data_IF_654660133832
#
_entry.id   IF_654660133832
#
_cell.length_a   1.000
_cell.length_b   1.000
_cell.length_c   1.000
_cell.angle_alpha   90.00
_cell.angle_beta   90.00
_cell.angle_gamma   90.00
#
_symmetry.space_group_name_H-M   'P 1'
#
loop_
_entity.id
_entity.type
_entity.pdbx_description
1 polymer ?
#
# COMPACT_ATOMS: atom_id res chain seq x y z
N UNK A 1 2.77 22.51 62.36
CA UNK A 1 1.29 20.97 63.25
C UNK A 1 1.43 19.79 62.11
N UNK A 2 2.06 19.15 62.15
CA UNK A 2 2.02 17.62 62.88
C UNK A 2 0.57 16.76 62.41
N UNK A 3 0.85 15.69 62.21
CA UNK A 3 2.16 14.69 62.18
C UNK A 3 2.06 14.19 60.81
N UNK A 4 3.54 13.32 60.88
CA UNK A 4 4.54 12.64 60.96
C UNK A 4 4.73 11.50 62.30
N UNK A 5 4.25 10.08 61.22
CA UNK A 5 4.52 8.67 62.00
C UNK A 5 5.16 8.15 60.63
N UNK A 6 6.30 7.89 60.28
CA UNK A 6 7.26 6.74 61.40
C UNK A 6 6.68 5.70 61.71
N UNK A 7 6.74 4.72 60.72
CA UNK A 7 6.70 3.02 60.82
C UNK A 7 7.84 2.18 60.39
N UNK A 8 8.29 1.80 61.10
CA UNK A 8 9.94 1.46 60.99
C UNK A 8 9.99 -0.47 60.26
N UNK A 9 11.13 -0.60 59.65
CA UNK A 9 11.65 -1.63 60.04
C UNK A 9 11.59 -3.50 60.10
N UNK A 10 11.73 -3.98 59.33
CA UNK A 10 10.99 -5.39 58.77
C UNK A 10 11.91 -6.68 58.03
N UNK A 11 12.78 -7.16 58.52
CA UNK A 11 13.73 -8.32 57.80
C UNK A 11 14.57 -8.15 56.84
N UNK A 12 15.28 -8.49 57.29
CA UNK A 12 16.73 -8.84 56.83
C UNK A 12 16.73 -10.67 57.10
N UNK A 13 16.78 -11.68 55.63
CA UNK A 13 16.82 -13.10 56.05
C UNK A 13 18.13 -13.34 54.73
N UNK A 14 18.52 -14.65 55.53
CA UNK A 14 20.01 -14.95 55.12
C UNK A 14 20.54 -14.71 53.47
N UNK A 15 21.36 -14.93 53.15
CA UNK A 15 22.43 -15.67 51.94
C UNK A 15 22.23 -17.18 53.16
N UNK A 16 22.36 -18.17 51.68
CA UNK A 16 23.76 -18.89 51.47
C UNK A 16 23.15 -20.19 50.52
N UNK A 17 23.76 -20.96 49.69
CA UNK A 17 23.24 -21.43 48.47
C UNK A 17 24.31 -21.70 47.04
N UNK A 18 25.69 -22.20 47.18
CA UNK A 18 26.43 -22.87 46.61
C UNK A 18 26.46 -22.94 45.42
N UNK A 19 28.21 -22.48 44.75
CA UNK A 19 28.41 -22.78 43.41
C UNK A 19 28.00 -24.17 42.63
N UNK A 20 27.16 -24.48 41.64
CA UNK A 20 27.39 -25.84 40.40
C UNK A 20 28.01 -25.25 39.77
N UNK A 21 29.40 -25.99 39.83
CA UNK A 21 29.99 -26.58 38.58
C UNK A 21 29.50 -27.39 37.40
N UNK A 22 29.18 -27.46 36.41
CA UNK A 22 29.57 -28.45 35.34
C UNK A 22 29.13 -28.18 33.80
N UNK A 23 30.14 -28.30 32.87
CA UNK A 23 30.29 -29.28 31.56
C UNK A 23 29.73 -27.66 30.35
N UNK A 24 30.58 -27.41 29.74
CA UNK A 24 30.69 -26.83 28.27
C UNK A 24 31.42 -28.12 27.59
N UNK A 25 30.78 -28.56 26.46
CA UNK A 25 31.20 -29.74 25.84
C UNK A 25 31.95 -28.80 24.69
N UNK A 26 33.14 -29.09 24.52
CA UNK A 26 34.14 -28.73 23.35
C UNK A 26 33.97 -28.92 22.11
N UNK A 27 34.72 -28.14 21.33
CA UNK A 27 34.55 -27.85 19.93
C UNK A 27 34.69 -29.12 19.09
N UNK A 28 33.87 -28.99 17.33
CA UNK A 28 34.16 -30.02 17.15
C UNK A 28 33.71 -29.07 15.46
N UNK A 29 34.90 -28.59 14.68
CA UNK A 29 34.59 -28.25 13.73
C UNK A 29 34.60 -29.51 12.69
N UNK A 30 34.07 -29.10 11.36
CA UNK A 30 34.50 -29.94 10.58
C UNK A 30 35.18 -28.70 9.26
N UNK A 31 36.39 -28.77 8.64
CA UNK A 31 37.39 -28.42 7.72
C UNK A 31 36.45 -29.66 6.36
N UNK A 32 35.72 -28.81 5.90
CA UNK A 32 35.12 -28.81 4.09
C UNK A 32 35.76 -28.22 2.94
N UNK A 33 37.01 -28.29 2.60
CA UNK A 33 37.70 -27.49 1.37
C UNK A 33 37.43 -27.96 0.52
N UNK A 34 37.24 -27.41 -0.66
CA UNK A 34 37.79 -27.51 -2.26
C UNK A 34 36.72 -28.13 -3.01
N UNK A 35 36.98 -27.91 -4.20
CA UNK A 35 35.81 -28.19 -5.18
C UNK A 35 34.66 -27.97 -5.40
N UNK A 36 33.40 -28.16 -6.68
CA UNK A 36 34.01 -27.86 -8.34
C UNK A 36 33.37 -27.09 -9.10
N UNK A 37 33.69 -25.78 -9.69
CA UNK A 37 34.39 -25.77 -11.30
C UNK A 37 33.18 -26.92 -12.08
N UNK A 38 33.24 -26.33 -13.21
CA UNK A 38 32.35 -27.31 -14.09
C UNK A 38 31.14 -27.24 -14.38
N UNK A 39 30.12 -27.24 -14.83
CA UNK A 39 30.18 -27.18 -15.90
C UNK A 39 29.22 -25.68 -16.53
N UNK A 40 29.67 -25.33 -17.69
CA UNK A 40 28.30 -24.31 -18.58
C UNK A 40 27.65 -24.98 -19.93
N UNK A 41 26.47 -25.12 -19.69
CA UNK A 41 25.63 -25.59 -21.20
C UNK A 41 26.01 -24.19 -22.04
N UNK A 42 26.36 -24.60 -22.55
CA UNK A 42 26.55 -23.77 -24.44
C UNK A 42 25.04 -24.19 -24.80
N UNK A 43 24.07 -23.54 -24.95
CA UNK A 43 22.75 -23.52 -25.19
C UNK A 43 22.26 -22.21 -26.89
N UNK A 44 22.60 -22.31 -28.33
CA UNK A 44 22.30 -22.27 -29.17
C UNK A 44 20.87 -21.39 -29.08
N UNK A 45 21.20 -20.37 -29.88
CA UNK A 45 20.96 -20.07 -31.23
C UNK A 45 19.73 -21.08 -31.88
N UNK A 46 18.76 -20.27 -31.61
CA UNK A 46 17.62 -20.17 -32.51
C UNK A 46 16.93 -19.31 -33.41
N UNK A 47 17.21 -18.25 -34.26
CA UNK A 47 16.97 -17.84 -35.12
C UNK A 47 15.90 -18.47 -36.11
N UNK A 48 14.32 -18.00 -35.39
CA UNK A 48 13.13 -18.41 -36.24
C UNK A 48 12.94 -17.22 -36.86
N UNK A 49 13.21 -16.83 -38.44
CA UNK A 49 12.14 -15.69 -38.97
C UNK A 49 11.05 -15.93 -39.39
N UNK A 50 9.81 -15.35 -39.03
CA UNK A 50 8.83 -15.58 -39.76
C UNK A 50 8.31 -14.08 -40.67
N UNK A 51 8.05 -13.96 -41.58
CA UNK A 51 7.85 -12.75 -42.40
C UNK A 51 6.67 -12.66 -42.29
N UNK A 52 6.75 -11.19 -42.38
CA UNK A 52 5.14 -10.74 -41.86
C UNK A 52 4.16 -10.70 -43.41
N UNK A 53 3.00 -11.84 -43.76
CA UNK A 53 2.41 -12.01 -44.63
C UNK A 53 1.32 -10.91 -44.72
N UNK A 54 1.55 -9.90 -45.81
CA UNK A 54 0.68 -9.18 -46.64
C UNK A 54 -0.64 -9.03 -47.35
N UNK A 55 -1.67 -9.01 -46.07
CA UNK A 55 -2.91 -9.15 -46.43
C UNK A 55 -3.35 -7.47 -47.09
N UNK A 56 -3.40 -7.63 -48.32
CA UNK A 56 -3.97 -6.47 -48.77
C UNK A 56 -5.06 -6.55 -48.87
N UNK A 57 -6.73 -6.26 -48.83
CA UNK A 57 -7.75 -5.67 -49.05
C UNK A 57 -8.17 -4.89 -49.77
N UNK A 58 -8.12 -4.08 -50.96
CA UNK A 58 -8.86 -4.09 -52.04
C UNK A 58 -10.39 -3.41 -51.49
N UNK A 59 -10.21 -1.71 -51.94
CA UNK A 59 -11.49 -1.53 -52.45
C UNK A 59 -11.32 -1.88 -53.53
N UNK A 60 -13.22 -1.83 -53.96
CA UNK A 60 -14.22 -1.66 -54.80
C UNK A 60 -15.62 -1.35 -54.83
N UNK A 61 -16.28 -0.80 -54.49
CA UNK A 61 -16.54 -0.44 -56.12
C UNK A 61 -18.44 -1.22 -55.87
N UNK A 62 -19.10 -0.26 -55.53
CA UNK A 62 -20.60 -0.63 -55.94
C UNK A 62 -21.50 0.57 -55.80
N UNK A 63 -21.96 1.13 -57.18
CA UNK A 63 -23.12 2.19 -57.16
C UNK A 63 -24.19 1.59 -58.14
N UNK A 64 -25.82 1.13 -57.80
CA UNK A 64 -26.71 1.10 -57.75
C UNK A 64 -27.88 1.23 -56.85
N UNK A 65 -28.73 2.54 -57.12
CA UNK A 65 -29.84 2.47 -57.96
C UNK A 65 -30.83 0.95 -57.95
N UNK A 66 -32.05 1.32 -57.57
CA UNK A 66 -33.19 1.17 -57.99
C UNK A 66 -34.27 1.53 -57.03
N UNK A 67 -35.32 2.43 -57.37
CA UNK A 67 -36.32 2.35 -57.97
C UNK A 67 -37.53 2.25 -56.96
N UNK A 68 -38.14 2.67 -55.92
CA UNK A 68 -39.16 2.33 -55.22
C UNK A 68 -40.27 1.35 -55.68
N UNK A 69 -41.13 1.25 -54.49
CA UNK A 69 -42.44 0.44 -54.78
C UNK A 69 -43.34 1.19 -53.68
N UNK A 70 -44.35 1.41 -54.06
CA UNK A 70 -45.94 2.42 -53.16
C UNK A 70 -46.84 1.36 -52.74
N UNK A 71 -47.47 1.47 -51.73
CA UNK A 71 -48.70 1.28 -51.24
C UNK A 71 -48.58 -0.13 -50.73
N UNK A 72 -49.19 -0.12 -49.41
CA UNK A 72 -49.90 -1.28 -48.45
C UNK A 72 -50.00 -1.04 -46.61
N UNK A 73 -51.31 -0.45 -46.62
CA UNK A 73 -51.75 -0.81 -45.44
C UNK A 73 -50.70 -1.27 -43.79
N UNK A 74 -50.34 -0.47 -43.22
CA UNK A 74 -51.89 0.17 -41.76
C UNK A 74 -51.94 -1.01 -40.68
N UNK A 75 -50.87 -2.17 -40.61
CA UNK A 75 -50.77 -2.92 -39.68
C UNK A 75 -50.72 -2.19 -38.53
N UNK A 76 -51.56 -1.88 -37.56
CA UNK A 76 -51.06 -1.32 -35.82
C UNK A 76 -50.82 -2.44 -34.53
N UNK A 77 -49.42 -3.13 -35.03
CA UNK A 77 -48.94 -3.82 -34.19
C UNK A 77 -47.50 -4.07 -34.21
N UNK A 78 -46.79 -2.68 -33.93
CA UNK A 78 -45.14 -2.19 -33.54
C UNK A 78 -45.49 -1.00 -32.41
N UNK A 79 -45.00 -1.70 -31.36
CA UNK A 79 -45.26 -0.39 -30.17
C UNK A 79 -44.19 -1.25 -28.94
N UNK A 80 -43.52 -2.13 -29.04
CA UNK A 80 -42.83 -2.50 -27.99
C UNK A 80 -41.37 -2.67 -28.44
N UNK A 81 -41.03 -3.45 -29.48
CA UNK A 81 -39.57 -2.85 -29.94
C UNK A 81 -38.69 -1.32 -30.23
N UNK A 82 -39.54 -0.78 -29.88
CA UNK A 82 -38.49 0.39 -29.74
C UNK A 82 -37.97 1.17 -28.64
N UNK A 83 -38.72 0.38 -27.44
CA UNK A 83 -38.49 0.74 -26.16
C UNK A 83 -37.24 -0.20 -25.69
N UNK A 84 -36.63 -1.45 -26.23
CA UNK A 84 -35.57 -2.32 -26.46
C UNK A 84 -34.32 -1.60 -26.68
N UNK A 85 -34.78 -1.45 -28.29
CA UNK A 85 -33.74 -0.67 -28.82
C UNK A 85 -33.21 0.78 -28.35
N UNK A 86 -33.98 1.75 -27.55
CA UNK A 86 -33.66 2.87 -26.49
C UNK A 86 -32.85 2.41 -25.00
N UNK A 87 -33.36 1.14 -24.23
CA UNK A 87 -32.62 0.62 -23.42
C UNK A 87 -31.60 -0.04 -23.47
N UNK A 88 -30.97 -0.58 -24.82
CA UNK A 88 -29.92 -1.23 -25.20
C UNK A 88 -29.37 -0.05 -25.43
N UNK A 89 -29.54 1.07 -25.83
CA UNK A 89 -28.83 2.18 -26.57
C UNK A 89 -28.43 3.07 -24.89
N UNK A 90 -29.17 2.82 -24.17
CA UNK A 90 -29.28 3.39 -22.31
C UNK A 90 -27.81 2.68 -21.91
N UNK A 91 -28.04 1.68 -22.16
CA UNK A 91 -26.73 0.55 -20.95
C UNK A 91 -25.94 0.85 -21.97
N UNK A 92 -25.84 0.82 -23.29
CA UNK A 92 -24.30 0.73 -24.09
C UNK A 92 -23.91 1.93 -23.93
N UNK A 93 -24.71 3.24 -23.34
CA UNK A 93 -23.99 4.96 -23.09
C UNK A 93 -23.63 4.82 -21.76
N UNK A 94 -24.30 3.79 -20.84
CA UNK A 94 -23.43 3.84 -19.50
C UNK A 94 -22.21 3.01 -19.67
N UNK A 95 -21.80 1.73 -20.25
CA UNK A 95 -20.99 1.16 -20.34
C UNK A 95 -19.86 1.57 -20.69
N UNK A 96 -20.21 2.00 -22.40
CA UNK A 96 -18.89 3.20 -22.62
C UNK A 96 -18.62 4.61 -21.91
N UNK A 97 -19.92 4.93 -20.71
CA UNK A 97 -19.20 5.84 -19.77
C UNK A 97 -17.90 5.27 -18.93
N UNK A 98 -18.32 4.06 -18.22
CA UNK A 98 -17.95 3.42 -17.23
C UNK A 98 -16.21 3.30 -18.20
N UNK A 99 -16.40 2.33 -19.28
CA UNK A 99 -15.06 2.38 -19.79
C UNK A 99 -14.26 3.82 -20.13
N UNK A 100 -14.51 4.58 -20.35
CA UNK A 100 -13.86 6.17 -20.22
C UNK A 100 -12.86 6.54 -18.76
N UNK A 101 -12.40 5.24 -18.30
CA UNK A 101 -11.88 5.04 -16.93
C UNK A 101 -10.47 4.40 -17.67
N UNK A 102 -10.50 3.32 -18.80
CA UNK A 102 -9.55 2.57 -19.46
C UNK A 102 -8.71 3.96 -19.54
N UNK A 103 -7.43 3.95 -20.13
CA UNK A 103 -6.18 4.92 -21.01
C UNK A 103 -7.09 4.53 -22.08
N UNK A 104 -7.41 5.78 -22.88
CA UNK A 104 -7.40 6.20 -24.33
C UNK A 104 -6.93 5.34 -25.24
N UNK A 105 -5.69 4.88 -25.08
CA UNK A 105 -4.30 3.93 -26.25
C UNK A 105 -5.23 2.16 -26.10
N UNK A 106 -5.60 2.06 -24.92
CA UNK A 106 -6.40 0.82 -24.62
C UNK A 106 -7.99 0.52 -25.22
N UNK A 107 -8.18 1.20 -25.17
CA UNK A 107 -10.31 1.72 -25.39
C UNK A 107 -10.09 1.63 -26.79
N UNK A 108 -8.91 2.49 -27.86
CA UNK A 108 -8.77 2.62 -29.04
C UNK A 108 -8.57 1.11 -30.18
N UNK A 109 -8.40 -0.12 -29.47
CA UNK A 109 -8.25 -1.14 -29.71
C UNK A 109 -9.17 -2.49 -29.60
N UNK A 110 -10.11 -1.87 -28.30
CA UNK A 110 -10.96 -3.15 -27.82
C UNK A 110 -11.84 -2.31 -26.72
N UNK A 111 -12.46 -0.85 -27.09
CA UNK A 111 -14.01 -0.76 -26.44
C UNK A 111 -14.81 -1.33 -27.26
N UNK A 112 -15.03 -1.64 -28.13
CA UNK A 112 -16.53 -2.28 -28.93
C UNK A 112 -16.33 -3.89 -28.40
N UNK A 113 -15.26 -4.49 -28.39
CA UNK A 113 -15.47 -5.62 -28.08
C UNK A 113 -15.88 -5.99 -26.66
N UNK A 114 -15.21 -5.06 -25.89
CA UNK A 114 -15.44 -5.17 -24.47
C UNK A 114 -17.11 -4.64 -24.01
N UNK A 115 -17.29 -3.81 -24.66
CA UNK A 115 -18.96 -3.22 -24.74
C UNK A 115 -19.86 -4.66 -25.33
N UNK A 116 -18.99 -4.93 -26.44
CA UNK A 116 -19.91 -6.21 -27.16
C UNK A 116 -20.33 -7.12 -26.14
N UNK A 117 -18.87 -7.49 -25.15
CA UNK A 117 -19.11 -8.90 -24.16
C UNK A 117 -19.93 -8.44 -23.11
N UNK A 118 -19.80 -6.92 -22.73
CA UNK A 118 -20.43 -6.94 -21.73
C UNK A 118 -21.69 -6.79 -22.00
N UNK A 119 -22.56 -6.55 -23.23
CA UNK A 119 -23.66 -6.49 -23.51
C UNK A 119 -24.11 -7.84 -23.21
N UNK A 120 -23.60 -8.88 -24.18
CA UNK A 120 -23.65 -10.24 -23.97
C UNK A 120 -24.04 -11.10 -22.78
N UNK A 121 -22.94 -10.08 -21.40
CA UNK A 121 -22.72 -11.31 -20.16
C UNK A 121 -23.86 -10.35 -19.69
N UNK A 122 -24.22 -9.01 -19.80
CA UNK A 122 -25.62 -8.86 -18.96
C UNK A 122 -27.25 -9.53 -19.22
N UNK A 123 -26.89 -10.27 -20.55
CA UNK A 123 -28.05 -10.49 -21.31
C UNK A 123 -29.76 -10.07 -20.86
N UNK A 124 -31.07 -10.88 -21.00
CA UNK A 124 -32.33 -9.96 -20.37
C UNK A 124 -32.00 -10.14 -19.37
N UNK A 125 -31.15 -9.11 -18.54
CA UNK A 125 -31.36 -8.89 -17.12
C UNK A 125 -32.83 -8.29 -16.71
N UNK A 126 -33.29 -8.87 -15.85
CA UNK A 126 -35.15 -7.92 -15.19
C UNK A 126 -35.31 -7.16 -15.14
N UNK A 127 -34.06 -5.93 -14.88
CA UNK A 127 -34.12 -4.56 -14.08
C UNK A 127 -35.17 -3.98 -15.28
N UNK A 128 -36.24 -3.90 -15.60
CA UNK A 128 -37.33 -3.61 -16.44
C UNK A 128 -37.23 -1.93 -16.65
N UNK A 129 -37.10 -1.39 -15.73
CA UNK A 129 -37.09 0.02 -15.36
C UNK A 129 -35.85 0.60 -15.43
N UNK A 130 -34.59 0.10 -15.01
CA UNK A 130 -33.73 0.95 -15.13
C UNK A 130 -32.31 0.29 -15.33
N UNK A 131 -31.27 -0.02 -16.27
CA UNK A 131 -30.48 -1.31 -16.63
C UNK A 131 -29.20 -0.60 -16.05
N UNK A 132 -28.58 -0.36 -14.99
CA UNK A 132 -27.43 -0.21 -14.87
C UNK A 132 -26.17 -1.23 -14.37
N UNK A 133 -25.38 -0.69 -14.85
CA UNK A 133 -24.19 -1.59 -14.49
C UNK A 133 -23.90 -1.86 -13.38
N UNK A 134 -23.33 -3.65 -13.14
CA UNK A 134 -23.57 -3.57 -11.66
C UNK A 134 -22.35 -3.40 -11.06
N UNK A 135 -21.99 -3.35 -9.62
CA UNK A 135 -20.93 -2.80 -9.51
C UNK A 135 -19.36 -3.46 -9.20
N UNK A 136 -20.25 -5.10 -9.19
CA UNK A 136 -18.68 -5.91 -9.59
C UNK A 136 -17.87 -5.47 -11.19
N UNK A 137 -19.14 -5.26 -11.79
CA UNK A 137 -18.19 -5.28 -13.23
C UNK A 137 -17.93 -3.21 -13.07
N UNK A 138 -18.49 -2.29 -12.23
CA UNK A 138 -17.43 -1.63 -12.43
C UNK A 138 -16.25 -1.50 -11.68
N UNK A 139 -16.01 -2.43 -10.59
CA UNK A 139 -14.86 -3.20 -10.10
C UNK A 139 -13.95 -3.66 -10.81
N UNK A 140 -14.21 -4.07 -12.08
CA UNK A 140 -13.49 -5.45 -12.83
C UNK A 140 -13.19 -3.84 -13.49
N UNK A 141 -13.72 -3.15 -13.67
CA UNK A 141 -13.60 -2.16 -15.29
C UNK A 141 -12.06 -1.07 -14.70
N UNK A 142 -12.78 -0.73 -13.19
CA UNK A 142 -11.60 -0.05 -12.72
C UNK A 142 -10.24 -1.15 -12.16
N UNK A 143 -10.50 -2.13 -11.47
CA UNK A 143 -9.13 -3.11 -11.82
C UNK A 143 -8.60 -3.27 -12.65
N UNK A 144 -9.13 -3.65 -14.08
CA UNK A 144 -8.21 -3.12 -15.13
C UNK A 144 -7.39 -2.30 -15.61
N UNK A 145 -8.03 -0.91 -15.30
CA UNK A 145 -7.71 0.43 -15.62
C UNK A 145 -6.49 0.62 -14.78
N UNK A 146 -6.61 0.45 -13.75
CA UNK A 146 -5.15 0.19 -12.39
C UNK A 146 -4.09 -0.81 -13.37
N UNK A 147 -5.06 -2.09 -13.17
CA UNK A 147 -4.04 -2.94 -13.82
C UNK A 147 -2.79 -2.67 -15.04
N UNK A 148 -3.89 -1.70 -16.12
CA UNK A 148 -3.03 -1.50 -17.24
C UNK A 148 -2.03 -0.21 -17.17
N UNK A 149 -2.72 0.90 -16.22
CA UNK A 149 -1.67 2.30 -15.88
C UNK A 149 -0.57 1.82 -15.01
N UNK A 150 -0.75 0.31 -14.59
CA UNK A 150 0.86 0.00 -13.67
C UNK A 150 1.48 -1.12 -14.81
N UNK A 151 1.86 -0.60 -15.80
CA UNK A 151 3.15 -2.07 -16.59
C UNK A 151 2.20 -3.05 -17.01
N UNK A 152 0.66 -3.37 -16.98
CA UNK A 152 0.14 -4.74 -18.14
C UNK A 152 1.60 -4.62 -18.96
N UNK A 153 0.68 -5.63 -20.13
CA UNK A 153 1.71 -6.22 -21.54
C UNK A 153 1.04 -5.06 -21.90
N UNK A 154 2.06 -4.48 -23.16
CA UNK A 154 2.00 -3.26 -23.84
C UNK A 154 2.41 -2.02 -23.19
N UNK A 155 2.06 -1.94 -22.12
CA UNK A 155 2.52 -0.13 -21.06
C UNK A 155 3.79 0.10 -21.72
N UNK A 156 3.62 1.22 -21.51
CA UNK A 156 4.63 2.96 -21.98
C UNK A 156 5.55 2.21 -21.06
N UNK A 157 7.06 2.30 -20.98
CA UNK A 157 7.88 2.96 -20.12
C UNK A 157 8.01 3.35 -18.88
N UNK A 158 7.33 4.60 -18.97
CA UNK A 158 6.35 5.32 -17.83
C UNK A 158 5.11 5.01 -16.96
N UNK A 159 4.39 4.18 -17.69
CA UNK A 159 3.47 3.51 -16.78
C UNK A 159 4.17 2.33 -16.27
N UNK A 160 5.68 1.61 -16.17
CA UNK A 160 5.61 0.61 -15.42
C UNK A 160 7.02 1.07 -14.84
N UNK A 161 7.58 2.18 -14.76
CA UNK A 161 7.77 2.84 -13.39
C UNK A 161 6.91 3.43 -12.72
N UNK A 162 5.76 3.77 -13.02
CA UNK A 162 4.66 4.56 -12.00
C UNK A 162 4.15 3.15 -11.06
N UNK A 163 3.94 1.99 -12.37
CA UNK A 163 3.80 0.84 -11.37
C UNK A 163 4.79 0.05 -10.30
N UNK A 164 6.10 0.37 -10.53
CA UNK A 164 7.14 0.10 -9.86
C UNK A 164 6.98 1.03 -8.48
N UNK A 165 6.68 2.57 -8.79
CA UNK A 165 6.63 3.42 -7.67
C UNK A 165 5.70 2.58 -6.86
N UNK A 166 4.17 2.59 -7.24
CA UNK A 166 3.55 1.82 -6.28
C UNK A 166 3.72 0.45 -5.59
N UNK A 167 4.46 -0.08 -6.24
CA UNK A 167 4.98 -1.01 -5.53
C UNK A 167 6.06 -0.84 -4.46
N UNK A 168 7.00 0.31 -4.73
CA UNK A 168 8.13 0.35 -4.36
C UNK A 168 7.59 1.02 -2.54
N UNK A 169 6.20 2.13 -2.68
CA UNK A 169 5.49 2.81 -2.03
C UNK A 169 4.52 1.67 -0.92
N UNK A 170 3.94 0.19 -1.40
CA UNK A 170 3.49 -0.54 -0.79
C UNK A 170 4.85 -1.20 0.54
N UNK A 171 5.75 -1.31 -0.48
CA UNK A 171 6.72 -1.67 0.28
C UNK A 171 7.36 -1.53 1.58
N UNK A 172 7.40 0.06 1.24
CA UNK A 172 8.00 0.83 2.29
C UNK A 172 6.85 1.67 3.54
N UNK A 173 6.04 1.63 3.03
CA UNK A 173 5.19 1.91 4.02
C UNK A 173 4.32 0.30 4.95
N UNK A 174 4.59 -0.46 4.43
CA UNK A 174 4.26 -1.84 5.06
C UNK A 174 5.20 -2.08 6.01
N UNK A 175 6.88 -1.77 5.46
CA UNK A 175 8.06 -1.62 6.47
C UNK A 175 7.50 -0.93 7.41
N UNK A 176 7.17 0.21 7.28
CA UNK A 176 7.05 1.26 8.51
C UNK A 176 6.01 0.55 9.19
N UNK A 177 4.76 0.64 8.37
CA UNK A 177 4.09 -0.19 9.65
C UNK A 177 4.14 -1.19 10.46
N UNK A 178 5.05 -2.47 9.82
CA UNK A 178 5.92 -3.15 9.80
C UNK A 178 6.63 -2.81 11.60
N UNK A 179 7.59 -1.86 11.76
CA UNK A 179 8.39 -1.41 12.27
C UNK A 179 7.68 -0.76 13.79
N UNK A 180 7.02 0.12 13.61
CA UNK A 180 5.89 0.59 14.24
C UNK A 180 5.04 -0.53 15.24
N UNK A 181 4.36 -1.49 14.25
CA UNK A 181 3.81 -2.69 14.87
C UNK A 181 4.77 -3.46 16.28
N UNK A 182 6.06 -3.51 15.41
CA UNK A 182 7.28 -4.42 16.37
C UNK A 182 7.61 -3.83 17.27
N UNK A 183 7.88 -2.07 17.25
CA UNK A 183 7.96 -1.04 18.64
C UNK A 183 6.71 -1.41 19.31
N UNK A 184 5.31 -1.55 19.19
CA UNK A 184 4.08 -1.89 19.82
C UNK A 184 4.48 -2.89 20.74
N UNK A 185 4.94 -4.05 20.29
CA UNK A 185 4.80 -5.40 20.79
C UNK A 185 5.99 -5.49 21.58
N UNK A 186 7.00 -4.81 21.39
CA UNK A 186 8.24 -4.79 22.41
C UNK A 186 7.94 -4.02 23.70
N UNK A 187 7.04 -3.13 22.91
CA UNK A 187 6.52 -1.89 24.51
C UNK A 187 5.58 -2.64 25.18
N UNK A 188 4.88 -3.23 24.92
CA UNK A 188 3.70 -4.20 25.31
C UNK A 188 4.51 -5.31 26.19
N UNK A 189 4.94 -5.90 25.43
CA UNK A 189 5.94 -7.44 25.68
C UNK A 189 7.14 -6.42 27.56
N UNK A 190 7.30 -5.17 27.43
CA UNK A 190 8.48 -4.52 28.53
C UNK A 190 8.07 -4.12 29.55
N UNK A 191 6.78 -3.01 29.22
CA UNK A 191 6.07 -2.67 30.00
C UNK A 191 5.23 -3.63 31.09
N UNK A 192 5.03 -4.85 30.84
CA UNK A 192 4.18 -5.26 31.42
C UNK A 192 2.66 -5.69 30.69
N UNK A 193 2.31 -6.65 29.59
CA UNK A 193 0.66 -6.90 29.82
C UNK A 193 -0.01 -6.69 31.31
N UNK A 194 0.28 -5.92 32.28
CA UNK A 194 -0.36 -6.36 33.73
C UNK A 194 -2.07 -6.58 33.36
N UNK A 195 -2.14 -7.80 33.93
CA UNK A 195 -3.31 -8.36 33.80
C UNK A 195 -4.60 -7.31 34.44
N UNK A 196 -4.42 -6.65 35.44
CA UNK A 196 -5.46 -6.00 36.41
C UNK A 196 -5.49 -4.62 35.06
N UNK A 197 -4.09 -3.50 34.75
CA UNK A 197 -4.53 -2.67 34.07
C UNK A 197 -5.37 -2.49 32.77
N UNK A 198 -5.19 -3.90 31.81
CA UNK A 198 -5.89 -4.35 30.84
C UNK A 198 -7.35 -4.16 31.06
N UNK A 199 -7.87 -4.39 31.97
CA UNK A 199 -9.49 -4.70 32.91
C UNK A 199 -9.44 -6.39 32.79
N UNK A 200 -10.93 -6.30 32.98
CA UNK A 200 -11.41 -7.20 33.97
C UNK A 200 -11.65 -8.21 32.37
N UNK A 201 -11.70 -10.32 32.87
CA UNK A 201 -11.15 -10.75 32.07
C UNK A 201 -12.19 -10.73 30.73
N UNK A 202 -13.46 -10.44 31.20
CA UNK A 202 -14.76 -9.87 29.96
C UNK A 202 -14.78 -8.73 29.05
N UNK A 203 -13.53 -7.65 30.07
CA UNK A 203 -14.05 -6.07 29.11
C UNK A 203 -13.83 -5.94 27.34
N UNK A 204 -15.00 -5.50 27.19
CA UNK A 204 -14.25 -4.78 26.11
C UNK A 204 -12.83 -4.23 25.95
N UNK A 205 -11.96 -3.48 26.76
CA UNK A 205 -11.14 -2.92 26.85
C UNK A 205 -9.88 -4.24 26.03
N UNK A 206 -10.22 -5.36 27.34
CA UNK A 206 -9.08 -6.40 26.97
C UNK A 206 -9.21 -7.17 25.49
N UNK A 207 -10.52 -7.43 24.97
CA UNK A 207 -10.66 -7.69 23.77
C UNK A 207 -10.38 -7.07 22.69
N UNK A 208 -10.24 -5.49 22.65
CA UNK A 208 -10.01 -4.79 21.98
C UNK A 208 -8.11 -3.95 22.32
N UNK A 209 -7.41 -4.59 23.38
CA UNK A 209 -5.97 -4.82 23.80
C UNK A 209 -5.38 -6.05 22.54
N UNK A 210 -6.29 -7.12 22.77
CA UNK A 210 -5.54 -8.25 21.65
C UNK A 210 -5.69 -8.24 20.70
N UNK A 211 -6.77 -7.60 20.15
CA UNK A 211 -7.09 -7.23 18.72
C UNK A 211 -6.11 -6.30 18.10
N UNK A 212 -5.50 -6.08 19.07
CA UNK A 212 -4.08 -4.71 19.08
C UNK A 212 -3.26 -5.19 18.75
N UNK A 213 -2.68 -5.95 19.46
CA UNK A 213 -1.39 -7.07 19.25
C UNK A 213 -1.15 -8.21 18.35
N UNK A 214 -3.09 -8.78 17.84
CA UNK A 214 -2.96 -9.39 16.69
C UNK A 214 -2.83 -8.50 15.33
N UNK A 215 -3.34 -7.28 15.47
CA UNK A 215 -2.89 -6.60 14.36
C UNK A 215 -2.13 -5.97 14.16
N UNK A 216 -1.44 -6.04 15.20
CA UNK A 216 0.09 -5.67 14.84
C UNK A 216 1.22 -6.77 14.30
N UNK A 217 0.81 -7.97 15.26
CA UNK A 217 1.46 -9.71 14.24
C UNK A 217 0.70 -9.43 13.05
N UNK A 218 -0.50 -9.14 13.05
CA UNK A 218 -0.18 -9.32 11.60
C UNK A 218 0.06 -8.37 10.26
N UNK A 219 0.50 -7.14 10.46
CA UNK A 219 1.30 -6.15 9.86
C UNK A 219 2.67 -6.39 9.63
N UNK A 220 3.42 -7.47 10.54
CA UNK A 220 4.63 -8.26 10.97
C UNK A 220 4.41 -9.20 9.25
N UNK A 221 3.35 -10.08 9.63
CA UNK A 221 3.51 -10.79 8.79
C UNK A 221 3.14 -10.56 7.49
N UNK A 222 2.04 -9.49 7.06
CA UNK A 222 2.20 -9.06 6.12
C UNK A 222 3.19 -8.84 5.05
N UNK A 223 3.91 -7.87 6.44
CA UNK A 223 5.73 -7.62 5.61
C UNK A 223 6.17 -8.29 5.02
N UNK A 224 6.50 -9.22 5.96
CA UNK A 224 7.73 -10.67 5.96
C UNK A 224 7.35 -11.29 4.77
N UNK A 225 6.14 -12.01 4.89
CA UNK A 225 4.95 -12.56 3.83
C UNK A 225 5.64 -11.83 2.00
N UNK A 226 4.76 -10.62 2.22
CA UNK A 226 5.25 -9.33 0.96
C UNK A 226 7.02 -9.88 0.34
N UNK A 227 7.87 -9.48 1.45
CA UNK A 227 9.45 -10.15 1.25
C UNK A 227 9.81 -11.07 0.80
N UNK A 228 9.03 -12.14 0.77
CA UNK A 228 9.25 -13.93 0.62
C UNK A 228 8.23 -14.16 -0.77
N UNK A 229 7.61 -12.76 -1.60
CA UNK A 229 6.82 -13.38 -2.34
C UNK A 229 5.63 -13.77 -2.45
N UNK A 230 5.48 -14.52 -1.13
CA UNK A 230 3.84 -14.57 -0.81
C UNK A 230 2.71 -13.45 -0.89
N UNK A 231 2.38 -12.93 -2.05
CA UNK A 231 1.20 -11.71 -2.00
C UNK A 231 -0.18 -12.57 -1.61
N UNK A 232 -0.57 -13.46 -1.85
CA UNK A 232 -1.74 -13.84 -1.48
C UNK A 232 -2.21 -13.74 0.23
N UNK A 233 -1.12 -14.23 0.81
CA UNK A 233 -1.31 -14.25 2.53
C UNK A 233 -0.72 -12.66 2.61
N UNK A 234 0.02 -12.14 2.06
CA UNK A 234 0.21 -10.34 2.70
C UNK A 234 -0.89 -9.78 2.52
N UNK A 235 -1.79 -9.70 1.71
CA UNK A 235 -2.95 -8.99 1.16
C UNK A 235 -3.73 -9.07 2.17
N UNK A 236 -4.31 -10.60 2.66
CA UNK A 236 -5.04 -11.35 3.73
C UNK A 236 -4.03 -10.83 5.00
N UNK A 237 -3.07 -10.78 6.03
CA UNK A 237 -2.50 -10.79 6.34
C UNK A 237 -3.14 -8.80 6.72
N UNK A 238 -2.48 -7.95 5.82
CA UNK A 238 -2.33 -6.55 5.47
C UNK A 238 -4.04 -6.03 6.01
N UNK A 239 -5.21 -7.05 5.25
CA UNK A 239 -6.80 -6.55 5.72
C UNK A 239 -6.65 -6.67 6.60
N UNK A 240 -6.12 -8.27 7.09
CA UNK A 240 -6.65 -8.48 8.72
C UNK A 240 -6.21 -7.16 9.69
N UNK A 241 -5.29 -6.73 9.73
CA UNK A 241 -4.36 -5.78 10.40
C UNK A 241 -5.42 -4.32 10.27
N UNK A 242 -5.45 -3.89 9.34
CA UNK A 242 -6.94 -2.94 9.26
C UNK A 242 -8.51 -3.16 9.85
N UNK A 243 -8.41 -4.59 10.67
CA UNK A 243 -10.22 -4.30 11.24
C UNK A 243 -9.84 -3.80 12.17
N UNK A 244 -9.21 -3.78 13.39
CA UNK A 244 -9.17 -3.08 15.19
C UNK A 244 -9.27 -1.42 14.70
N UNK A 245 -8.59 -1.27 13.72
CA UNK A 245 -8.25 0.46 13.58
C UNK A 245 -9.60 0.66 12.98
N UNK A 246 -10.54 0.14 11.87
CA UNK A 246 -11.47 0.59 11.28
C UNK A 246 -12.62 0.25 11.80
N UNK A 247 -12.60 -0.74 12.81
CA UNK A 247 -13.77 -0.78 13.80
C UNK A 247 -13.64 0.62 14.96
N UNK A 248 -12.70 0.64 15.35
CA UNK A 248 -12.23 1.58 16.62
C UNK A 248 -12.52 3.03 15.76
N UNK A 249 -12.26 3.30 14.48
CA UNK A 249 -12.62 4.80 13.71
C UNK A 249 -14.37 4.75 13.23
N UNK A 250 -15.01 3.74 13.55
CA UNK A 250 -16.09 3.29 12.86
C UNK A 250 -17.18 3.89 14.07
N UNK A 251 -16.37 3.24 15.29
CA UNK A 251 -17.43 3.11 16.34
C UNK A 251 -17.65 3.95 17.16
N UNK A 252 -15.72 5.03 16.91
CA UNK A 252 -15.66 6.28 17.60
C UNK A 252 -16.62 7.42 16.99
N UNK A 253 -17.22 7.66 15.55
CA UNK A 253 -17.97 8.21 14.89
C UNK A 253 -19.26 7.82 14.92
N UNK A 254 -19.81 6.73 15.20
CA UNK A 254 -21.04 5.98 15.69
C UNK A 254 -21.53 6.31 16.47
N UNK A 255 -20.71 6.48 17.74
CA UNK A 255 -20.99 7.04 19.40
C UNK A 255 -20.81 8.49 19.71
N UNK A 256 -19.95 9.00 18.61
CA UNK A 256 -20.20 10.37 19.12
C UNK A 256 -20.67 11.62 17.98
N UNK A 257 -20.85 10.60 17.38
CA UNK A 257 -21.02 11.94 15.69
C UNK A 257 -19.70 11.92 15.21
N UNK A 258 -19.73 13.40 14.16
CA UNK A 258 -18.77 13.67 13.50
C UNK A 258 -17.68 15.11 14.05
N UNK A 259 -18.87 15.55 15.09
CA UNK A 259 -18.10 16.37 15.86
C UNK A 259 -16.92 16.07 17.42
N UNK A 260 -17.01 15.09 17.22
CA UNK A 260 -15.35 13.90 18.26
C UNK A 260 -14.36 13.69 16.98
N UNK A 261 -14.61 13.31 15.74
CA UNK A 261 -13.31 13.40 15.13
C UNK A 261 -12.61 14.77 15.20
N UNK A 262 -11.46 14.52 15.35
CA UNK A 262 -10.14 15.72 15.25
C UNK A 262 -10.29 15.70 13.70
N UNK A 263 -10.83 16.15 12.77
CA UNK A 263 -11.06 15.74 11.84
C UNK A 263 -9.98 15.87 10.58
N UNK A 264 -9.27 16.44 10.54
CA UNK A 264 -7.81 16.10 10.24
C UNK A 264 -6.91 15.39 10.92
N UNK A 265 -6.56 14.85 11.97
CA UNK A 265 -5.78 14.23 13.00
C UNK A 265 -5.94 12.38 12.79
N UNK A 266 -7.51 12.49 12.83
CA UNK A 266 -7.97 10.90 12.62
C UNK A 266 -7.90 10.80 11.04
N UNK A 267 -8.11 11.43 10.07
CA UNK A 267 -7.81 11.32 8.80
C UNK A 267 -6.58 11.19 8.54
N UNK A 268 -5.98 11.60 9.02
CA UNK A 268 -4.29 11.70 8.45
C UNK A 268 -3.70 10.20 9.66
N UNK A 269 -4.30 9.55 9.90
CA UNK A 269 -3.84 8.80 10.88
C UNK A 269 -4.37 7.28 9.74
N UNK A 270 -6.20 7.70 9.21
CA UNK A 270 -6.86 6.68 8.13
C UNK A 270 -5.64 6.64 7.17
N UNK A 271 -5.27 7.94 6.61
CA UNK A 271 -4.80 7.37 5.37
C UNK A 271 -3.56 6.77 5.56
N UNK A 272 -2.51 7.09 6.46
CA UNK A 272 -1.34 6.31 6.85
C UNK A 272 -1.44 4.96 6.65
N UNK A 273 -2.41 5.05 7.59
CA UNK A 273 -3.03 2.95 8.01
C UNK A 273 -3.41 2.70 6.09
N UNK A 274 -4.56 3.57 5.44
CA UNK A 274 -4.79 2.85 4.54
C UNK A 274 -3.95 2.80 3.47
N UNK A 275 -3.46 3.50 3.18
CA UNK A 275 -2.67 4.13 1.93
C UNK A 275 -1.29 2.50 1.59
N UNK A 276 -0.74 2.30 2.35
CA UNK A 276 0.35 0.77 2.23
C UNK A 276 -0.36 -0.53 2.00
N UNK A 277 -1.18 -0.85 2.15
CA UNK A 277 -2.38 -1.58 2.24
C UNK A 277 -3.09 -1.72 0.55
N UNK A 278 -3.67 -0.57 0.60
CA UNK A 278 -4.78 -0.13 -0.69
C UNK A 278 -3.03 0.16 -2.03
N UNK A 279 -2.11 0.22 -1.94
CA UNK A 279 -1.17 0.18 -2.55
C UNK A 279 -0.71 -1.08 -2.81
N UNK A 280 -0.43 -2.40 -1.72
CA UNK A 280 -0.16 -3.77 -1.96
C UNK A 280 -1.41 -4.20 -2.71
N UNK A 281 -2.71 -3.78 -2.66
CA UNK A 281 -3.54 -4.36 -3.35
C UNK A 281 -3.54 -4.04 -4.76
N UNK A 282 -3.13 -2.65 -5.25
CA UNK A 282 -3.00 -2.50 -6.54
C UNK A 282 -2.15 -2.77 -7.14
N UNK A 283 -1.06 -2.85 -6.85
CA UNK A 283 0.46 -2.53 -7.37
C UNK A 283 0.82 -4.37 -7.22
N UNK A 284 0.62 -5.13 -6.70
CA UNK A 284 0.55 -6.53 -6.57
C UNK A 284 -0.44 -7.44 -7.30
N UNK A 285 -0.66 -6.92 -8.63
CA UNK A 285 -2.21 -7.66 -9.19
C UNK A 285 -0.91 -9.53 -10.11
N UNK A 286 -1.93 -10.27 -10.33
CA UNK A 286 -1.76 -12.09 -10.67
C UNK A 286 -0.28 -11.76 -11.42
N UNK A 287 -0.38 -11.43 -11.99
CA UNK A 287 1.29 -11.07 -13.27
C UNK A 287 2.52 -10.22 -12.75
N UNK A 288 2.35 -9.82 -11.55
CA UNK A 288 3.71 -9.46 -10.89
C UNK A 288 4.29 -10.70 -10.65
N UNK A 289 5.01 -11.53 -11.10
CA UNK A 289 5.76 -12.04 -10.07
C UNK A 289 6.87 -11.45 -9.21
N UNK A 290 6.63 -11.62 -7.46
CA UNK A 290 7.64 -10.72 -6.70
C UNK A 290 9.01 -11.21 -6.75
N UNK A 291 10.01 -10.47 -6.63
CA UNK A 291 11.28 -10.37 -6.43
C UNK A 291 11.24 -10.87 -5.11
N UNK A 292 12.15 -11.96 -4.45
CA UNK A 292 12.43 -12.29 -3.35
C UNK A 292 13.50 -11.57 -2.69
N UNK A 293 13.46 -11.14 -1.47
CA UNK A 293 14.68 -10.31 -1.12
C UNK A 293 15.37 -11.15 0.02
N UNK A 294 16.67 -10.88 -0.11
CA UNK A 294 17.29 -11.54 1.09
C UNK A 294 16.73 -11.42 2.44
N UNK A 295 17.04 -12.37 3.44
CA UNK A 295 16.81 -12.04 4.90
C UNK A 295 17.38 -11.36 5.70
N UNK A 296 18.16 -10.45 5.42
CA UNK A 296 18.82 -9.23 6.14
C UNK A 296 18.14 -7.53 5.60
N UNK A 297 17.84 -7.69 4.46
CA UNK A 297 16.89 -6.70 4.21
C UNK A 297 15.45 -6.86 4.60
N UNK A 298 15.18 -8.21 4.56
CA UNK A 298 13.43 -8.43 5.38
C UNK A 298 13.67 -8.35 6.67
N UNK A 299 14.76 -8.58 7.70
CA UNK A 299 14.54 -8.17 8.81
C UNK A 299 14.94 -6.95 9.11
N UNK A 300 15.63 -5.72 8.92
CA UNK A 300 16.22 -4.25 8.66
C UNK A 300 14.70 -3.61 9.32
N UNK A 301 13.46 -3.47 8.80
CA UNK A 301 12.20 -2.31 9.51
C UNK A 301 12.23 -3.41 10.98
N UNK A 302 12.55 -4.29 10.97
CA UNK A 302 11.89 -5.16 12.52
C UNK A 302 12.64 -4.67 13.20
N UNK A 303 14.22 -4.41 12.93
CA UNK A 303 15.48 -4.45 13.87
C UNK A 303 15.50 -3.07 14.07
N UNK A 304 14.96 -2.22 13.36
CA UNK A 304 14.63 -0.80 13.50
C UNK A 304 13.80 -0.68 14.40
N UNK A 305 12.49 -0.98 14.00
CA UNK A 305 11.10 -0.51 15.32
C UNK A 305 11.96 -1.55 16.60
N UNK A 306 12.44 -2.35 16.61
CA UNK A 306 12.88 -2.50 18.31
C UNK A 306 13.71 -1.84 18.83
N UNK A 307 14.89 -1.38 17.98
CA UNK A 307 15.85 -0.69 18.50
C UNK A 307 15.44 0.65 18.53
N UNK A 308 14.71 1.13 17.66
CA UNK A 308 13.61 2.58 18.15
C UNK A 308 12.90 2.30 19.69
N UNK A 309 12.40 1.21 19.61
CA UNK A 309 11.63 1.16 20.70
C UNK A 309 12.67 1.37 22.09
N UNK A 310 13.49 0.37 22.19
CA UNK A 310 14.83 0.25 23.04
C UNK A 310 15.48 1.60 23.37
N UNK A 311 15.94 2.27 22.14
CA UNK A 311 15.99 3.48 22.62
C UNK A 311 15.12 4.71 23.11
N UNK A 312 13.86 4.56 22.79
CA UNK A 312 12.84 5.65 23.55
C UNK A 312 12.88 5.10 25.25
N UNK A 313 12.83 3.66 25.52
CA UNK A 313 12.96 3.25 26.60
C UNK A 313 14.42 4.29 27.49
N UNK A 314 15.09 3.73 26.80
CA UNK A 314 16.80 4.25 27.23
C UNK A 314 16.54 5.62 28.00
N UNK A 315 16.00 6.67 26.67
CA UNK A 315 15.91 8.18 27.15
C UNK A 315 14.87 7.99 28.18
N UNK A 316 14.02 7.65 28.10
CA UNK A 316 13.23 7.30 29.62
C UNK A 316 13.42 7.39 30.67
N UNK A 317 14.34 6.14 30.77
CA UNK A 317 14.94 5.78 31.91
C UNK A 317 16.02 6.60 32.37
N UNK A 318 16.85 7.47 31.40
CA UNK A 318 17.74 8.50 31.95
C UNK A 318 17.34 9.56 32.30
N UNK A 319 15.93 9.88 32.51
CA UNK A 319 15.70 11.32 32.93
C UNK A 319 15.91 12.36 32.70
N UNK A 320 16.05 11.93 30.96
CA UNK A 320 17.12 13.39 30.15
C UNK A 320 15.94 14.81 30.57
N UNK A 321 16.44 15.65 30.82
CA UNK A 321 15.87 17.03 31.55
C UNK A 321 14.93 17.86 30.90
N UNK A 322 14.90 17.24 29.17
CA UNK A 322 14.12 18.06 28.54
C UNK A 322 13.32 17.31 27.31
N UNK A 323 12.45 16.27 28.07
CA UNK A 323 11.66 15.25 27.49
C UNK A 323 11.15 15.37 26.21
N UNK A 324 10.49 17.17 26.24
CA UNK A 324 9.15 17.12 25.84
C UNK A 324 9.55 17.54 24.04
N UNK A 325 10.97 18.24 23.41
CA UNK A 325 11.67 17.88 22.69
C UNK A 325 11.32 16.62 21.66
N UNK A 326 12.03 15.41 22.27
CA UNK A 326 12.14 14.49 21.75
C UNK A 326 11.35 13.92 21.35
N UNK A 327 10.43 14.08 21.96
CA UNK A 327 8.24 13.15 21.54
C UNK A 327 8.16 13.73 20.26
N UNK A 328 8.59 14.79 19.41
CA UNK A 328 8.37 15.08 18.22
C UNK A 328 9.03 14.14 17.20
N UNK A 329 10.38 13.54 17.94
CA UNK A 329 11.11 12.50 17.43
C UNK A 329 10.56 11.10 17.45
N UNK A 330 10.27 11.22 18.23
CA UNK A 330 9.51 9.56 18.85
C UNK A 330 8.40 9.28 17.48
N UNK A 331 8.29 8.07 18.16
CA UNK A 331 7.11 7.14 16.74
C UNK A 331 6.61 7.67 15.59
N UNK A 332 5.81 7.99 14.96
CA UNK A 332 5.76 8.70 13.26
C UNK A 332 6.93 9.68 13.35
N UNK A 333 7.45 10.41 14.43
CA UNK A 333 8.88 11.23 13.91
C UNK A 333 10.00 10.59 13.88
N UNK A 334 10.14 9.22 14.40
CA UNK A 334 11.14 8.67 13.92
C UNK A 334 11.95 8.23 12.72
N UNK A 335 10.43 8.42 11.60
CA UNK A 335 9.53 7.90 10.09
C UNK A 335 10.67 9.37 9.38
N UNK A 336 10.58 10.10 10.18
CA UNK A 336 10.70 11.39 9.20
C UNK A 336 12.56 11.37 8.94
N UNK A 337 13.70 11.28 9.97
CA UNK A 337 14.39 11.30 9.42
C UNK A 337 15.30 10.23 8.92
N UNK A 338 14.73 9.10 9.01
CA UNK A 338 14.68 7.98 8.06
C UNK A 338 14.80 8.21 6.29
N UNK A 339 13.30 8.34 6.40
CA UNK A 339 12.95 9.02 4.98
C UNK A 339 13.89 10.18 4.29
N UNK A 340 13.65 11.44 4.89
CA UNK A 340 14.94 12.08 4.66
C UNK A 340 16.04 12.08 4.03
N UNK A 341 16.79 10.72 4.84
CA UNK A 341 17.95 10.70 4.62
C UNK A 341 17.91 9.73 2.95
N UNK A 342 17.52 8.87 3.00
CA UNK A 342 16.54 8.15 1.75
C UNK A 342 16.42 8.96 0.72
N UNK A 343 15.97 10.26 0.85
CA UNK A 343 15.50 11.31 0.10
C UNK A 343 16.56 11.82 -0.63
N UNK A 344 16.99 12.40 0.38
CA UNK A 344 18.19 13.11 -0.25
C UNK A 344 19.59 12.04 -0.96
N UNK A 345 19.76 10.79 -0.73
CA UNK A 345 20.52 9.70 -0.98
C UNK A 345 20.19 9.25 -2.69
N UNK A 346 18.33 9.55 -2.95
CA UNK A 346 17.67 9.14 -3.88
C UNK A 346 17.82 9.92 -5.17
N UNK A 347 17.98 11.29 -4.43
CA UNK A 347 18.43 12.68 -5.19
C UNK A 347 19.79 12.96 -5.69
N UNK A 348 20.81 12.60 -4.58
CA UNK A 348 22.63 13.02 -5.05
C UNK A 348 22.46 11.90 -5.80
N UNK A 349 21.99 10.62 -5.88
CA UNK A 349 22.35 9.33 -6.79
C UNK A 349 21.64 9.75 -8.16
N UNK A 350 20.92 10.65 -8.26
CA UNK A 350 19.90 10.48 -9.49
C UNK A 350 19.28 9.01 -9.98
N UNK A 351 18.63 8.44 -8.95
CA UNK A 351 17.96 7.62 -8.86
C UNK A 351 16.56 7.03 -9.61
N UNK A 352 16.31 5.73 -9.59
CA UNK A 352 15.14 5.51 -10.51
C UNK A 352 13.62 6.20 -10.52
N UNK A 353 13.48 6.77 -11.39
CA UNK A 353 11.85 7.36 -11.14
C UNK A 353 11.14 6.78 -10.46
N UNK A 354 11.21 5.84 -10.42
CA UNK A 354 10.15 5.05 -9.24
C UNK A 354 10.32 5.25 -8.29
N UNK A 355 11.48 5.15 -7.24
CA UNK A 355 12.04 5.58 -6.03
C UNK A 355 11.66 7.19 -5.95
N UNK A 356 12.10 7.81 -6.37
CA UNK A 356 11.69 9.73 -6.44
C UNK A 356 10.06 9.15 -6.17
N UNK A 357 9.32 8.64 -6.88
CA UNK A 357 7.60 8.50 -6.74
C UNK A 357 7.42 8.56 -5.67
N UNK A 358 7.83 7.11 -5.42
CA UNK A 358 7.48 5.62 -4.20
C UNK A 358 8.00 6.89 -2.80
N UNK A 359 9.06 7.42 -2.56
CA UNK A 359 9.59 8.31 -1.44
C UNK A 359 8.86 10.04 -1.53
N UNK A 360 8.22 10.25 -2.50
CA UNK A 360 7.66 11.49 -2.61
C UNK A 360 6.50 11.26 -2.28
N UNK A 361 5.06 9.90 -2.89
CA UNK A 361 3.99 9.59 -2.24
C UNK A 361 4.56 9.01 -0.61
N UNK A 362 5.44 8.62 -0.12
CA UNK A 362 5.53 8.11 1.59
C UNK A 362 6.10 9.68 2.27
N UNK A 363 6.55 10.65 2.08
CA UNK A 363 6.68 12.02 2.38
C UNK A 363 5.33 13.19 2.60
N UNK A 364 4.64 12.81 1.37
CA UNK A 364 3.15 13.00 1.27
C UNK A 364 2.49 12.75 2.16
N UNK A 365 1.61 11.22 2.68
CA UNK A 365 1.62 10.54 3.99
C UNK A 365 1.85 10.61 4.75
N UNK A 366 3.44 10.93 5.43
CA UNK A 366 3.70 11.46 6.62
C UNK A 366 3.40 12.83 6.90
N UNK A 367 3.22 13.68 5.59
CA UNK A 367 2.98 14.95 6.07
C UNK A 367 1.19 15.07 6.17
N UNK A 368 1.10 14.42 5.57
CA UNK A 368 -0.61 14.65 5.79
C UNK A 368 -0.83 14.21 7.54
N UNK A 369 -0.11 13.18 8.36
CA UNK A 369 -0.11 12.54 9.56
C UNK A 369 0.14 13.91 10.56
N UNK A 370 1.36 14.78 9.72
CA UNK A 370 2.05 15.68 10.45
C UNK A 370 1.37 16.85 10.97
N UNK A 371 0.94 17.27 9.77
CA UNK A 371 0.41 18.81 9.59
C UNK A 371 -0.70 19.14 10.25
N UNK A 372 -1.79 18.33 11.03
CA UNK A 372 -3.30 18.49 12.07
C UNK A 372 -2.14 18.18 13.29
N UNK A 373 -0.80 17.62 13.98
CA UNK A 373 -0.14 18.08 14.79
C UNK A 373 0.07 19.16 15.47
N UNK A 374 0.02 20.17 13.92
CA UNK A 374 0.42 21.59 14.19
C UNK A 374 -0.16 22.17 15.22
N UNK A 375 -1.51 21.77 15.07
CA UNK A 375 -3.30 22.70 15.55
C UNK A 375 -2.80 22.60 17.75
N UNK A 376 -2.64 21.46 17.57
CA UNK A 376 -2.06 20.57 19.09
C UNK A 376 -1.11 20.83 19.80
N UNK A 377 -0.07 21.25 19.17
CA UNK A 377 1.46 21.22 20.02
C UNK A 377 1.87 22.36 20.47
N UNK A 378 2.28 22.34 21.75
CA UNK A 378 2.86 23.92 22.60
C UNK A 378 3.55 24.61 21.66
N UNK A 379 4.05 26.00 22.23
CA UNK A 379 4.60 27.00 21.73
C UNK A 379 5.54 26.40 20.95
N UNK A 380 6.30 25.30 22.36
CA UNK A 380 7.81 24.92 22.81
C UNK A 380 8.00 24.09 21.55
N UNK A 381 7.11 23.22 21.23
CA UNK A 381 7.33 21.95 19.84
C UNK A 381 6.82 22.73 18.48
N UNK A 382 6.11 23.44 18.78
CA UNK A 382 5.93 24.38 17.78
C UNK A 382 6.87 24.34 15.96
N UNK A 383 7.92 25.31 16.84
CA UNK A 383 9.13 24.97 16.06
C UNK A 383 9.62 23.91 15.09
N UNK A 384 9.83 23.30 15.84
CA UNK A 384 10.52 21.71 15.48
C UNK A 384 9.37 20.95 14.58
N UNK A 385 8.22 21.01 14.90
CA UNK A 385 7.14 20.55 13.93
C UNK A 385 7.22 21.32 12.98
N UNK A 386 6.88 22.17 12.62
CA UNK A 386 7.37 23.23 11.87
C UNK A 386 8.13 23.08 10.84
N UNK A 387 9.73 22.54 11.01
CA UNK A 387 10.80 22.53 10.42
C UNK A 387 10.76 20.84 9.77
N UNK A 388 9.97 20.12 10.86
CA UNK A 388 9.77 18.83 10.21
C UNK A 388 8.82 18.76 8.61
N UNK A 389 7.32 19.28 9.07
CA UNK A 389 6.56 19.78 7.88
C UNK A 389 7.04 20.56 6.56
N UNK A 390 8.22 21.27 6.77
CA UNK A 390 8.41 22.40 5.55
C UNK A 390 9.83 21.09 4.90
N UNK A 391 10.43 20.37 5.66
CA UNK A 391 10.92 19.27 5.26
C UNK A 391 10.69 18.26 4.65
N UNK A 392 9.68 17.81 5.04
CA UNK A 392 8.76 16.85 4.22
C UNK A 392 8.44 17.26 3.09
N UNK A 393 7.42 18.54 3.24
CA UNK A 393 7.19 19.21 2.28
C UNK A 393 7.83 18.91 1.16
N UNK A 394 9.02 19.84 1.08
CA UNK A 394 9.88 20.44 0.07
C UNK A 394 10.62 19.23 -0.03
N UNK A 395 11.23 18.29 0.23
CA UNK A 395 11.67 16.84 -0.47
C UNK A 395 10.89 16.16 -1.22
N UNK A 396 9.39 16.09 -0.81
CA UNK A 396 8.19 15.42 -1.58
C UNK A 396 8.30 16.44 -2.83
N UNK A 397 8.33 17.66 -3.09
CA UNK A 397 8.10 17.96 -4.04
C UNK A 397 9.49 18.07 -4.94
N UNK A 398 10.66 18.09 -4.21
CA UNK A 398 11.87 17.40 -5.36
C UNK A 398 11.78 16.78 -5.74
N UNK A 399 11.35 15.57 -5.22
CA UNK A 399 11.43 14.01 -5.40
C UNK A 399 10.30 14.14 -6.68
N UNK A 400 9.26 14.60 -6.40
CA UNK A 400 8.09 14.72 -7.48
C UNK A 400 8.57 14.92 -8.89
N UNK A 401 9.27 16.00 -8.66
CA UNK A 401 9.66 16.73 -10.16
C UNK A 401 10.72 15.89 -10.36
N UNK A 402 11.72 15.41 -10.08
CA UNK A 402 12.89 14.59 -9.92
C UNK A 402 12.61 13.50 -11.24
N UNK A 403 11.53 12.57 -10.59
CA UNK A 403 10.70 11.18 -10.75
C UNK A 403 9.71 11.49 -12.06
N UNK A 404 8.77 12.97 -12.38
CA UNK A 404 7.85 12.99 -13.41
C UNK A 404 9.04 13.88 -14.51
N UNK A 405 10.52 14.84 -14.56
CA UNK A 405 11.47 14.79 -15.49
C UNK A 405 11.93 13.74 -15.63
N UNK A 406 12.52 12.38 -14.89
CA UNK A 406 12.82 11.54 -15.02
C UNK A 406 11.87 10.97 -16.25
N UNK A 407 10.21 10.67 -16.16
CA UNK A 407 9.58 10.02 -17.08
C UNK A 407 9.38 10.76 -18.12
N UNK A 408 9.67 12.28 -18.57
CA UNK A 408 9.38 12.87 -19.65
C UNK A 408 10.63 12.95 -20.35
N UNK A 409 11.83 12.89 -20.26
CA UNK A 409 12.90 12.32 -20.66
C UNK A 409 13.01 11.14 -21.44
N UNK A 410 12.41 10.30 -20.44
CA UNK A 410 12.29 8.41 -21.44
C UNK A 410 11.17 8.76 -22.19
N UNK A 411 10.31 9.14 -21.95
CA UNK A 411 8.71 9.25 -23.33
C UNK A 411 9.38 10.01 -24.70
N UNK A 412 10.95 10.56 -25.00
CA UNK A 412 10.78 11.23 -26.43
C UNK A 412 11.71 9.95 -26.70
N UNK A 413 11.06 9.44 -28.20
CA UNK A 413 11.67 8.82 -29.47
C UNK A 413 13.15 8.69 -29.52
N UNK A 414 14.00 7.73 -28.93
CA UNK A 414 15.39 7.88 -29.78
C UNK A 414 14.79 8.17 -31.41
N UNK A 415 15.32 10.17 -31.64
CA UNK A 415 15.63 9.74 -32.99
C UNK A 415 16.53 9.20 -33.82
N UNK A 416 15.73 8.02 -34.67
CA UNK A 416 16.71 7.14 -35.61
C UNK A 416 17.35 8.13 -35.98
N UNK A 417 18.85 7.68 -36.19
CA UNK A 417 19.96 8.19 -36.98
C UNK A 417 20.01 8.08 -38.69
#
# INVERSE_FOLDING_TARGET
MSEQSDERDGMSGPRDGEPGHANTPREDAPDHASASREDAPDHASASHGGEPERRRGSAADEAGRVSGRDGGEIGRASGRDGGEAERMGLLERRYRSALRLLPASYRAGREEEMVAAFMEASGDAPDEDDPRPRWGEIASILSLSARVRLGAAGATPGQVARGEAVRLFALLGMGTTAAFSMADLVRAALLGSEPALIGAPESAARLAFIGTLAAAGCSIVAFVTIMRGHVRTAKVAALISLVPSLTSFALSLALNGSAAITPLHDLGNLVFLLAPPLALLIGFHSDVTPHRHSWPLTLSPLAAGAALMGLTMLLIAADAPEPMGYYLWLDHGAAIPAWAAASAVVLARGGSPAWSLALSAAGLVLLAIRLPTLTSLPDVMWATAVVQCALLGTLSVALAGAGAWALSRNARPAAQP
#
